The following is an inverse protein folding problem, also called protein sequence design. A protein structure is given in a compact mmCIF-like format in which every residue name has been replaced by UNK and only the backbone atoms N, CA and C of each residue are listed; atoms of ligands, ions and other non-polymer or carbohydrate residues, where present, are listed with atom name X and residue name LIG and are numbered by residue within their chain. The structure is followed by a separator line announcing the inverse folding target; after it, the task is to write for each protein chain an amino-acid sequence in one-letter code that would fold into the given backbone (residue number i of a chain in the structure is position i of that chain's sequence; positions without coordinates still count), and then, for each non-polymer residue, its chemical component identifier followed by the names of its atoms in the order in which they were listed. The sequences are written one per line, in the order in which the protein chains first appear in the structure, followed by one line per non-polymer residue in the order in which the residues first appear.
data_IF_810601552788
#
_entry.id   IF_810601552788
#
_cell.length_a   1.000
_cell.length_b   1.000
_cell.length_c   1.000
_cell.angle_alpha   90.00
_cell.angle_beta   90.00
_cell.angle_gamma   90.00
#
_symmetry.space_group_name_H-M   'P 1'
#
loop_
_entity.id
_entity.type
_entity.pdbx_description
1 polymer ?
#
# COMPACT_ATOMS: atom_id res chain seq x y z
N UNK A 1 -12.30 34.57 -35.30
CA UNK A 1 -11.76 33.02 -35.29
C UNK A 1 -11.58 33.34 -33.74
N UNK A 2 -12.34 32.29 -33.10
CA UNK A 2 -12.29 32.04 -31.54
C UNK A 2 -10.97 31.45 -31.48
N UNK A 3 -9.75 31.18 -30.78
CA UNK A 3 -9.21 29.88 -30.37
C UNK A 3 -10.03 29.37 -29.18
N UNK A 4 -10.49 28.01 -29.48
CA UNK A 4 -10.20 27.23 -27.86
C UNK A 4 -8.71 26.50 -28.06
N UNK A 5 -8.47 27.05 -26.67
CA UNK A 5 -7.33 26.90 -25.76
C UNK A 5 -7.83 25.23 -25.25
N UNK A 6 -7.57 24.26 -25.73
CA UNK A 6 -7.71 22.58 -24.99
C UNK A 6 -6.86 22.28 -24.22
N UNK A 7 -7.29 23.08 -23.23
CA UNK A 7 -6.11 22.55 -21.78
C UNK A 7 -6.80 20.90 -21.87
N UNK A 8 -5.37 20.22 -21.76
CA UNK A 8 -4.93 19.34 -22.12
C UNK A 8 -4.87 19.14 -20.23
N UNK A 9 -5.54 18.56 -19.56
CA UNK A 9 -5.53 18.16 -17.90
C UNK A 9 -4.36 16.96 -18.37
N UNK A 10 -3.27 17.18 -17.74
CA UNK A 10 -2.31 16.02 -17.40
C UNK A 10 -2.69 15.09 -16.12
N UNK A 11 -2.47 13.73 -16.84
CA UNK A 11 -2.81 12.85 -15.30
C UNK A 11 -2.12 13.33 -14.48
N UNK A 12 -2.95 13.02 -13.09
CA UNK A 12 -2.01 13.32 -11.96
C UNK A 12 -0.86 12.16 -11.53
N UNK A 13 0.33 13.15 -11.30
CA UNK A 13 1.47 12.29 -11.20
C UNK A 13 1.12 11.44 -10.01
N UNK A 14 1.51 9.94 -9.84
CA UNK A 14 1.43 8.70 -8.84
C UNK A 14 2.49 9.04 -7.55
N UNK A 15 2.44 9.34 -6.68
CA UNK A 15 3.03 9.11 -5.68
C UNK A 15 2.89 8.16 -4.78
N UNK A 16 4.07 7.15 -4.78
CA UNK A 16 3.67 6.11 -3.79
C UNK A 16 3.96 6.16 -2.31
N UNK A 17 3.26 6.83 -1.18
CA UNK A 17 3.66 7.08 0.20
C UNK A 17 4.12 5.17 0.66
N UNK A 18 4.85 4.80 0.93
CA UNK A 18 5.24 3.69 1.78
C UNK A 18 5.16 4.19 3.60
N UNK A 19 4.14 4.11 3.95
CA UNK A 19 3.76 3.76 5.42
C UNK A 19 4.69 2.69 6.03
N UNK A 20 5.66 2.93 6.62
CA UNK A 20 7.12 1.80 7.21
C UNK A 20 6.10 1.50 8.45
N UNK A 21 5.50 0.20 7.86
CA UNK A 21 4.81 -0.20 8.99
C UNK A 21 6.20 -0.44 10.15
N UNK A 22 6.06 0.16 11.21
CA UNK A 22 6.58 -0.35 12.75
C UNK A 22 6.62 -1.85 12.90
N UNK A 23 7.10 -2.36 12.66
CA UNK A 23 7.42 -4.13 12.95
C UNK A 23 6.22 -4.52 13.63
N UNK A 24 5.24 -4.56 12.81
CA UNK A 24 4.17 -6.05 13.49
C UNK A 24 4.12 -7.21 11.99
N UNK A 25 4.77 -8.33 13.22
CA UNK A 25 4.98 -9.60 12.38
C UNK A 25 3.95 -10.31 12.81
N UNK A 26 2.75 -10.11 11.52
CA UNK A 26 1.31 -10.57 10.97
C UNK A 26 1.39 -12.11 11.35
N UNK A 27 1.10 -12.75 11.81
CA UNK A 27 0.48 -14.07 12.15
C UNK A 27 -0.22 -14.48 11.30
N UNK A 28 -0.18 -15.81 10.44
CA UNK A 28 -1.02 -16.43 9.58
C UNK A 28 -1.21 -17.90 9.81
N UNK A 29 -2.38 -18.11 9.65
CA UNK A 29 -3.22 -19.27 11.00
C UNK A 29 -2.16 -20.79 9.52
N UNK A 30 -1.66 -21.79 10.02
CA UNK A 30 -0.92 -22.83 9.42
C UNK A 30 -1.57 -23.54 8.88
N UNK A 31 -1.45 -23.56 7.57
CA UNK A 31 -1.57 -25.03 6.49
C UNK A 31 -1.58 -24.16 5.51
N UNK A 32 -0.67 -24.39 4.51
CA UNK A 32 0.09 -24.38 3.60
C UNK A 32 -1.32 -23.27 2.09
N UNK A 33 -0.91 -22.08 2.54
CA UNK A 33 -0.82 -20.94 1.22
C UNK A 33 -2.39 -20.64 0.84
N UNK A 34 -3.86 -21.37 1.52
CA UNK A 34 -4.68 -20.43 1.11
C UNK A 34 -4.91 -18.91 1.42
N UNK A 35 -4.61 -18.41 2.90
CA UNK A 35 -4.34 -17.20 3.22
C UNK A 35 -3.51 -16.05 2.51
N UNK A 36 -2.43 -16.84 2.35
CA UNK A 36 -1.43 -16.43 1.70
C UNK A 36 -1.51 -16.12 0.12
N UNK A 37 -0.87 -17.03 -0.11
CA UNK A 37 -0.96 -17.16 -1.60
C UNK A 37 -2.87 -17.45 -2.39
N UNK A 38 -3.75 -17.69 -1.61
CA UNK A 38 -5.01 -17.99 -1.85
C UNK A 38 -5.63 -16.68 -2.02
N UNK A 39 -5.33 -15.74 -1.46
CA UNK A 39 -6.02 -14.26 -1.01
C UNK A 39 -5.53 -13.53 -1.98
N UNK A 40 -6.23 -12.59 -2.33
CA UNK A 40 -5.97 -11.71 -3.45
C UNK A 40 -5.52 -10.32 -2.69
N UNK A 41 -5.66 -10.45 -1.17
CA UNK A 41 -5.34 -9.26 -0.53
C UNK A 41 -3.86 -9.33 -0.06
N UNK A 42 -3.54 -10.35 0.62
CA UNK A 42 -2.08 -11.16 0.27
C UNK A 42 -1.23 -11.05 -0.42
N UNK A 43 -1.83 -12.02 -1.71
CA UNK A 43 -1.12 -11.95 -3.03
C UNK A 43 0.32 -12.59 -3.21
N UNK A 44 0.50 -13.40 -1.73
CA UNK A 44 2.26 -13.73 -1.34
C UNK A 44 3.60 -12.64 -1.55
N UNK A 45 2.79 -11.58 -0.87
CA UNK A 45 3.09 -10.67 -0.46
C UNK A 45 3.64 -10.03 0.85
N UNK A 46 4.77 -10.07 1.37
CA UNK A 46 5.11 -8.99 2.33
C UNK A 46 5.14 -7.59 2.86
N UNK A 47 3.62 -7.15 2.03
CA UNK A 47 2.70 -5.91 2.43
C UNK A 47 1.46 -6.40 2.41
N UNK A 48 0.97 -4.72 2.43
CA UNK A 48 -0.62 -4.83 2.35
C UNK A 48 -1.06 -3.54 1.59
N UNK A 49 -1.97 -3.42 0.62
CA UNK A 49 -2.82 -2.27 0.01
C UNK A 49 -3.50 -2.10 1.09
N UNK A 50 -3.54 -0.51 1.54
CA UNK A 50 -4.78 -0.16 2.32
C UNK A 50 -5.22 0.54 1.28
N UNK A 51 -5.19 1.08 0.61
CA UNK A 51 -5.88 1.48 -1.19
C UNK A 51 -5.61 3.10 -1.48
N UNK A 52 -5.81 3.92 -2.15
CA UNK A 52 -5.15 5.47 -2.86
C UNK A 52 -6.01 6.06 -2.24
N UNK A 53 -5.86 7.53 -2.54
CA UNK A 53 -6.79 8.84 -2.40
C UNK A 53 -5.57 9.71 -3.20
N UNK A 54 -6.54 10.68 -3.88
CA UNK A 54 -6.33 11.55 -5.04
C UNK A 54 -6.02 13.18 -3.57
N UNK A 55 -4.52 13.51 -3.83
CA UNK A 55 -4.54 14.92 -3.03
C UNK A 55 -4.51 15.96 -3.94
N UNK A 56 -5.83 16.80 -3.65
CA UNK A 56 -6.27 17.85 -4.76
C UNK A 56 -5.78 19.08 -3.52
N UNK A 57 -4.14 19.83 -4.36
CA UNK A 57 -3.77 20.81 -2.99
C UNK A 57 -3.94 22.34 -4.28
N UNK A 58 -4.81 22.47 -3.89
CA UNK A 58 -5.06 23.94 -4.67
C UNK A 58 -3.85 24.85 -4.39
N UNK A 59 -3.19 24.74 -3.36
CA UNK A 59 -1.80 25.87 -3.01
C UNK A 59 -0.49 25.51 -4.10
N UNK A 60 -0.42 24.31 -4.14
CA UNK A 60 0.78 23.45 -4.70
C UNK A 60 0.61 23.41 -6.70
N UNK A 61 -0.33 23.38 -7.30
CA UNK A 61 -1.00 23.47 -8.35
C UNK A 61 -0.47 21.81 -8.88
N UNK A 62 -0.89 20.86 -7.66
CA UNK A 62 -0.48 19.37 -7.90
C UNK A 62 -1.45 18.60 -7.92
N UNK A 63 -2.22 17.80 -8.21
CA UNK A 63 -2.86 16.54 -8.15
C UNK A 63 -1.93 15.57 -7.86
N UNK A 64 -2.14 14.78 -7.09
CA UNK A 64 -1.61 12.93 -6.63
C UNK A 64 -2.04 12.27 -6.25
N UNK A 65 -2.11 11.78 -6.91
CA UNK A 65 -2.68 10.00 -6.54
C UNK A 65 -1.72 9.61 -5.44
N UNK A 66 -2.14 9.24 -4.40
CA UNK A 66 -1.16 8.51 -2.83
C UNK A 66 -2.20 7.35 -3.07
N UNK A 67 -0.59 6.04 -3.11
CA UNK A 67 -1.14 4.84 -2.49
C UNK A 67 -0.30 4.91 -1.19
N UNK A 68 -1.38 4.31 -0.09
CA UNK A 68 -0.90 3.84 0.75
C UNK A 68 -0.79 2.18 0.82
N UNK A 69 0.62 1.73 1.18
CA UNK A 69 0.63 0.83 1.34
C UNK A 69 1.43 0.66 2.97
N UNK A 70 1.97 -0.90 3.67
CA UNK A 70 2.21 -1.40 4.92
C UNK A 70 2.89 -2.52 4.59
N UNK A 71 4.26 -2.32 4.24
CA UNK A 71 6.14 -3.20 4.99
C UNK A 71 5.52 -3.84 5.82
N UNK A 72 5.46 -4.77 5.76
CA UNK A 72 5.09 -6.49 6.71
C UNK A 72 5.95 -7.25 6.77
N UNK A 73 5.80 -8.35 7.85
CA UNK A 73 6.09 -9.74 7.78
C UNK A 73 5.06 -10.68 8.16
N UNK A 74 4.48 -11.04 7.19
CA UNK A 74 4.22 -12.74 7.09
C UNK A 74 4.47 -13.80 7.67
N UNK A 75 4.61 -14.13 8.89
CA UNK A 75 4.91 -15.65 9.69
C UNK A 75 3.84 -16.53 9.48
N UNK A 76 4.19 -18.02 9.55
CA UNK A 76 3.92 -19.15 9.71
C UNK A 76 3.65 -19.15 11.36
N UNK A 77 2.27 -19.03 12.10
CA UNK A 77 2.00 -19.46 13.26
C UNK A 77 2.17 -20.56 14.35
N UNK A 78 2.46 -21.43 13.52
CA UNK A 78 3.52 -22.55 14.48
C UNK A 78 4.71 -22.40 14.38
N UNK A 79 5.63 -22.53 13.30
CA UNK A 79 7.33 -22.16 13.32
C UNK A 79 7.69 -21.02 13.68
N UNK A 80 6.85 -19.72 13.26
CA UNK A 80 7.25 -18.36 13.15
C UNK A 80 8.16 -17.78 12.61
N UNK A 81 8.40 -18.70 11.28
CA UNK A 81 9.11 -18.45 10.20
C UNK A 81 8.72 -17.55 9.01
N UNK A 82 9.08 -16.51 8.53
CA UNK A 82 8.63 -16.19 7.37
C UNK A 82 8.31 -16.71 6.32
N UNK A 83 7.18 -16.68 5.75
CA UNK A 83 6.08 -17.31 4.34
C UNK A 83 7.14 -16.82 3.22
N UNK A 84 7.06 -17.94 2.20
CA UNK A 84 7.13 -18.10 0.93
C UNK A 84 7.98 -16.61 -0.06
N UNK A 85 8.27 -15.91 -0.49
CA UNK A 85 8.29 -14.37 -0.99
C UNK A 85 9.26 -13.40 0.01
N UNK A 86 9.71 -13.79 1.00
CA UNK A 86 10.75 -13.00 1.87
C UNK A 86 12.33 -13.53 1.60
N UNK A 87 12.45 -13.31 0.24
CA UNK A 87 13.79 -14.03 -0.23
C UNK A 87 14.88 -12.89 0.37
N UNK A 88 14.55 -11.56 0.68
CA UNK A 88 15.34 -10.85 1.34
C UNK A 88 14.54 -9.98 2.50
N UNK A 89 15.99 -9.62 3.55
CA UNK A 89 15.61 -9.32 5.14
C UNK A 89 14.58 -8.29 4.89
N UNK A 90 13.97 -8.02 6.26
CA UNK A 90 12.67 -7.11 6.01
C UNK A 90 13.46 -5.64 5.98
N UNK A 91 14.79 -5.30 6.49
CA UNK A 91 15.01 -4.05 6.42
C UNK A 91 15.42 -3.68 4.62
N UNK A 92 15.73 -4.29 3.88
CA UNK A 92 15.71 -4.52 2.71
C UNK A 92 14.66 -3.90 2.06
N UNK A 93 13.98 -5.05 2.28
CA UNK A 93 12.11 -5.03 1.80
C UNK A 93 11.45 -3.29 1.69
N UNK A 94 11.43 -3.32 3.15
CA UNK A 94 11.14 -2.43 3.63
C UNK A 94 10.96 -1.02 2.80
N UNK A 95 12.34 -0.71 2.29
CA UNK A 95 13.03 0.42 1.48
C UNK A 95 12.97 0.07 0.16
N UNK A 96 12.02 -0.63 -0.37
CA UNK A 96 11.93 -0.89 -1.85
C UNK A 96 10.76 0.63 -2.26
N UNK A 97 10.83 1.31 -3.06
CA UNK A 97 10.17 2.36 -3.54
C UNK A 97 8.92 1.62 -4.93
N UNK A 98 9.26 0.70 -5.67
CA UNK A 98 8.15 0.00 -6.53
C UNK A 98 8.08 -1.21 -6.25
N UNK A 99 6.70 -1.35 -6.08
CA UNK A 99 5.24 -2.40 -5.33
C UNK A 99 5.12 -2.88 -6.45
N UNK A 100 4.98 -4.20 -7.14
CA UNK A 100 3.64 -4.71 -8.09
C UNK A 100 3.22 -5.47 -7.83
N UNK A 101 1.85 -6.00 -7.88
CA UNK A 101 1.47 -7.08 -7.34
C UNK A 101 0.24 -7.22 -8.11
N UNK A 102 -0.10 -8.03 -9.39
CA UNK A 102 -1.28 -7.98 -10.05
C UNK A 102 -2.36 -8.79 -9.63
N UNK A 103 -3.49 -7.87 -9.60
CA UNK A 103 -4.71 -8.03 -9.52
C UNK A 103 -4.80 -7.94 -7.63
N UNK A 104 -3.77 -7.42 -6.84
CA UNK A 104 -3.84 -7.43 -5.67
C UNK A 104 -4.90 -6.28 -4.94
N UNK A 105 -5.71 -7.02 -3.96
CA UNK A 105 -7.09 -5.98 -3.48
C UNK A 105 -6.70 -5.65 -2.49
N UNK A 106 -7.57 -4.75 -2.23
CA UNK A 106 -7.41 -3.41 -1.00
C UNK A 106 -7.51 -4.24 0.06
N UNK A 107 -6.94 -3.99 1.63
CA UNK A 107 -6.88 -5.01 2.57
C UNK A 107 -8.01 -3.68 3.33
N UNK A 108 -8.91 -4.57 4.11
CA UNK A 108 -10.49 -4.26 4.85
C UNK A 108 -10.48 -4.38 5.83
N UNK A 109 -9.90 -4.29 6.82
CA UNK A 109 -10.30 -4.67 8.38
C UNK A 109 -9.25 -4.85 9.17
N UNK A 110 -8.72 -3.83 10.56
CA UNK A 110 -9.18 -4.64 11.79
C UNK A 110 -9.32 -3.90 12.75
N UNK A 111 -10.87 -2.97 12.62
CA UNK A 111 -11.30 -2.26 13.30
C UNK A 111 -10.79 -0.59 13.27
N UNK A 112 -11.49 0.44 12.90
CA UNK A 112 -11.23 1.43 12.35
C UNK A 112 -9.85 2.05 11.27
N UNK A 113 -9.53 1.39 10.44
CA UNK A 113 -8.23 1.94 9.18
C UNK A 113 -9.03 2.77 8.47
N UNK A 114 -10.11 3.03 8.42
CA UNK A 114 -10.31 4.51 6.86
C UNK A 114 -10.09 5.70 8.28
N UNK A 115 -10.17 5.64 9.34
CA UNK A 115 -9.87 7.15 10.16
C UNK A 115 -8.48 7.10 10.43
N UNK A 116 -7.03 6.24 10.19
CA UNK A 116 -5.97 5.77 10.47
C UNK A 116 -5.54 6.59 8.36
N UNK A 117 -6.25 5.83 7.48
CA UNK A 117 -5.89 6.39 6.20
C UNK A 117 -6.04 7.99 5.82
N UNK A 118 -7.59 8.56 6.57
CA UNK A 118 -8.22 9.78 6.54
C UNK A 118 -6.92 11.08 7.42
N UNK A 119 -6.40 10.20 8.61
CA UNK A 119 -5.52 11.11 9.12
C UNK A 119 -4.36 11.50 8.48
N UNK A 120 -3.81 10.16 8.10
CA UNK A 120 -2.47 10.41 7.42
C UNK A 120 -2.47 11.15 6.29
N UNK A 121 -3.27 11.19 5.59
CA UNK A 121 -3.72 11.90 4.46
C UNK A 121 -4.15 13.90 4.80
N UNK A 122 -4.68 13.68 5.78
CA UNK A 122 -5.19 14.90 6.41
C UNK A 122 -3.91 15.59 6.77
N UNK A 123 -2.67 15.02 7.71
CA UNK A 123 -1.34 15.28 7.94
C UNK A 123 -0.24 15.67 7.21
N UNK A 124 -0.88 15.20 5.91
CA UNK A 124 0.15 15.07 4.55
C UNK A 124 -0.19 16.42 3.74
N UNK A 125 -1.66 16.74 3.81
CA UNK A 125 -2.17 18.15 3.45
C UNK A 125 -2.12 19.28 4.70
N UNK A 126 -1.92 19.31 5.46
CA UNK A 126 -1.65 20.48 6.31
C UNK A 126 0.48 20.48 6.31
#
# INVERSE_FOLDING_TARGET
MSHKSSQSGSAPDTVTIAVLGVSGTERVKGAYGADFSGSPVINNDHWLYWGEALLNNDDLYANANVRLIEQTEFVDDETFEALSGANEEYAKRATRLKLESADKLMYICKVNCQHIISLLIISLAL
#
